data_IF_877045180976
#
_entry.id   IF_877045180976
#
_cell.length_a   1.000
_cell.length_b   1.000
_cell.length_c   1.000
_cell.angle_alpha   90.00
_cell.angle_beta   90.00
_cell.angle_gamma   90.00
#
_symmetry.space_group_name_H-M   'P 1'
#
loop_
_entity.id
_entity.type
_entity.pdbx_description
1 polymer ?
#
# COMPACT_ATOMS: atom_id res chain seq x y z
N UNK A 1 16.38 1.08 3.45
CA UNK A 1 15.93 2.16 3.98
C UNK A 1 14.33 2.14 3.77
N UNK A 2 13.50 1.88 4.80
CA UNK A 2 12.05 2.16 4.53
C UNK A 2 12.06 3.52 3.98
N UNK A 3 10.95 3.66 3.35
CA UNK A 3 10.69 4.99 2.97
C UNK A 3 10.04 5.94 4.11
N UNK A 4 10.94 6.96 4.18
CA UNK A 4 10.18 7.80 5.56
C UNK A 4 8.58 8.31 5.48
N UNK A 5 7.68 7.38 6.09
CA UNK A 5 6.41 8.11 5.97
C UNK A 5 5.61 7.26 4.88
N UNK A 6 6.22 6.24 4.15
CA UNK A 6 5.30 5.46 3.80
C UNK A 6 3.64 5.23 4.00
N UNK A 7 3.97 5.16 5.21
CA UNK A 7 2.60 3.94 5.81
C UNK A 7 1.15 5.78 5.12
N UNK A 8 1.74 6.82 5.72
CA UNK A 8 0.32 7.86 5.77
C UNK A 8 0.43 8.30 3.87
N UNK A 9 1.69 8.28 2.97
CA UNK A 9 1.29 8.11 1.50
C UNK A 9 0.69 7.46 1.09
N UNK A 10 0.63 5.92 1.46
CA UNK A 10 -0.30 4.73 1.68
C UNK A 10 -1.56 4.74 1.07
N UNK A 11 -2.05 5.30 2.63
CA UNK A 11 -3.38 5.80 3.20
C UNK A 11 -3.69 6.79 2.31
N UNK A 12 -2.86 7.81 2.17
CA UNK A 12 -3.56 8.83 1.36
C UNK A 12 -3.83 8.46 -0.23
N UNK A 13 -2.69 8.38 -0.91
CA UNK A 13 -2.86 7.18 -2.17
C UNK A 13 -3.69 6.53 -2.54
N UNK A 14 -3.93 5.51 -1.47
CA UNK A 14 -5.10 5.14 -1.76
C UNK A 14 -6.76 5.45 -1.48
N UNK A 15 -6.69 6.20 -0.60
CA UNK A 15 -7.92 7.07 -0.51
C UNK A 15 -7.89 7.44 -1.82
N UNK A 16 -6.91 8.67 -2.13
CA UNK A 16 -6.89 9.27 -3.93
C UNK A 16 -8.16 8.57 -4.57
N UNK A 17 -7.43 6.73 -5.29
CA UNK A 17 -8.05 6.08 -5.90
C UNK A 17 -9.17 5.93 -5.36
N UNK A 18 -9.95 5.61 -4.12
CA UNK A 18 -11.64 5.62 -3.88
C UNK A 18 -12.00 6.77 -3.59
N UNK A 19 -11.52 7.96 -3.67
CA UNK A 19 -12.30 9.40 -3.90
C UNK A 19 -12.55 9.26 -5.43
N UNK A 20 -12.25 8.86 -6.81
CA UNK A 20 -12.35 9.03 -7.59
C UNK A 20 -13.54 8.17 -7.71
N UNK A 21 -14.12 7.26 -7.29
CA UNK A 21 -15.17 6.41 -7.04
C UNK A 21 -16.40 7.02 -6.39
N UNK A 22 -15.89 8.14 -5.64
CA UNK A 22 -16.81 7.94 -4.43
C UNK A 22 -16.65 7.11 -3.31
N UNK A 23 -16.34 6.69 -3.29
CA UNK A 23 -16.04 5.69 -1.90
C UNK A 23 -15.69 5.75 -0.43
N UNK A 24 -16.03 6.09 0.39
CA UNK A 24 -15.63 6.69 1.62
C UNK A 24 -14.17 6.51 1.71
N UNK A 25 -13.10 7.13 2.73
CA UNK A 25 -12.04 7.07 2.93
C UNK A 25 -11.64 5.55 3.86
N UNK A 26 -10.44 5.10 3.81
CA UNK A 26 -10.16 3.97 5.05
C UNK A 26 -9.33 4.89 6.30
N UNK A 27 -9.62 4.10 6.90
CA UNK A 27 -8.67 4.82 8.32
C UNK A 27 -7.45 3.90 8.62
N UNK A 28 -6.45 4.41 9.13
CA UNK A 28 -5.72 3.38 9.40
C UNK A 28 -5.89 2.63 11.17
N UNK A 29 -5.93 1.29 11.03
CA UNK A 29 -5.79 0.53 12.13
C UNK A 29 -4.85 -0.43 12.39
N UNK A 30 -4.25 0.07 13.93
CA UNK A 30 -3.40 -0.86 14.17
C UNK A 30 -3.23 -2.09 14.06
N UNK A 31 -4.25 -3.19 14.47
CA UNK A 31 -4.06 -4.13 14.47
C UNK A 31 -3.56 -4.98 12.94
N UNK A 32 -4.50 -4.02 12.19
CA UNK A 32 -4.06 -4.60 10.42
C UNK A 32 -3.05 -4.18 10.10
N UNK A 33 -2.61 -3.40 10.35
CA UNK A 33 -0.94 -2.75 10.65
C UNK A 33 -0.22 -3.65 10.99
N UNK A 34 -0.09 -4.30 11.95
CA UNK A 34 0.28 -5.75 12.77
C UNK A 34 0.57 -6.74 11.79
N UNK A 35 -0.47 -7.25 11.30
CA UNK A 35 -1.07 -8.53 10.46
C UNK A 35 -0.29 -7.99 9.29
N UNK A 36 -0.12 -6.90 8.32
CA UNK A 36 -0.09 -6.03 7.50
C UNK A 36 2.09 -6.32 7.13
N UNK A 37 2.53 -6.08 8.18
CA UNK A 37 3.89 -5.76 8.93
C UNK A 37 4.47 -7.58 9.02
N UNK A 38 3.45 -8.83 9.19
CA UNK A 38 3.94 -9.96 9.89
C UNK A 38 4.12 -10.31 8.42
N UNK A 39 3.40 -9.55 7.21
CA UNK A 39 3.39 -10.31 6.14
C UNK A 39 4.40 -9.72 5.15
N UNK A 40 5.02 -8.55 5.21
CA UNK A 40 5.80 -8.17 4.29
C UNK A 40 7.23 -8.79 4.78
N UNK A 41 7.71 -8.54 6.27
CA UNK A 41 8.35 -9.09 6.88
C UNK A 41 9.29 -10.63 6.69
N UNK A 42 7.33 -11.47 6.28
CA UNK A 42 7.69 -12.93 6.24
C UNK A 42 8.63 -12.91 4.67
N UNK A 43 7.99 -12.43 3.36
CA UNK A 43 7.78 -12.29 2.47
C UNK A 43 9.70 -11.71 2.04
N UNK A 44 9.97 -10.57 2.75
CA UNK A 44 11.11 -10.46 2.65
C UNK A 44 12.06 -10.87 3.34
N UNK A 45 11.68 -11.85 4.45
CA UNK A 45 13.12 -12.88 5.25
C UNK A 45 13.05 -14.19 4.15
N UNK A 46 11.94 -14.53 3.63
CA UNK A 46 11.65 -15.85 2.95
C UNK A 46 12.03 -15.75 1.72
N UNK A 47 12.37 -14.03 0.68
CA UNK A 47 12.60 -13.69 -0.43
C UNK A 47 11.16 -15.00 -1.64
N UNK A 48 9.90 -14.75 -1.20
CA UNK A 48 9.25 -15.22 -1.69
C UNK A 48 8.13 -13.75 -1.63
N UNK A 49 7.13 -14.14 -2.66
CA UNK A 49 5.79 -13.12 -2.23
C UNK A 49 4.50 -13.83 -2.83
N UNK A 50 3.59 -14.10 -1.65
CA UNK A 50 2.40 -14.77 -1.75
C UNK A 50 1.37 -14.32 -0.62
N UNK A 51 0.60 -14.49 -0.82
CA UNK A 51 -0.86 -14.39 0.58
C UNK A 51 -0.44 -15.44 1.64
N UNK A 52 0.07 -16.36 1.05
CA UNK A 52 -0.02 -17.86 2.64
C UNK A 52 1.87 -17.33 2.99
N UNK A 53 1.78 -16.74 4.16
CA UNK A 53 2.74 -16.84 5.20
C UNK A 53 3.58 -18.18 4.76
N UNK A 54 4.88 -17.94 5.04
CA UNK A 54 5.50 -19.23 5.01
C UNK A 54 5.60 -20.32 6.03
N UNK A 55 4.77 -20.32 7.03
CA UNK A 55 3.78 -21.04 8.33
C UNK A 55 2.71 -21.06 7.54
N UNK A 56 2.33 -21.22 6.57
CA UNK A 56 0.78 -21.59 6.14
C UNK A 56 -0.30 -20.30 6.68
N UNK A 57 -0.12 -19.62 7.51
CA UNK A 57 -0.91 -18.50 7.67
C UNK A 57 -1.56 -17.56 6.45
N UNK A 58 -2.95 -17.52 6.88
CA UNK A 58 -3.84 -16.58 5.83
C UNK A 58 -4.04 -15.41 6.58
N UNK A 59 -3.78 -14.15 5.37
CA UNK A 59 -4.27 -12.91 5.42
C UNK A 59 -5.70 -12.54 6.74
N UNK A 60 -6.17 -13.78 6.86
CA UNK A 60 -7.48 -13.50 8.23
C UNK A 60 -6.97 -13.76 9.42
N UNK A 61 -6.22 -15.38 9.01
CA UNK A 61 -5.45 -16.22 10.28
C UNK A 61 -4.88 -14.88 11.41
N UNK A 62 -3.55 -14.55 10.24
CA UNK A 62 -2.78 -12.64 10.98
C UNK A 62 -3.34 -11.55 11.63
N UNK A 63 -5.06 -11.28 10.50
CA UNK A 63 -5.60 -10.37 11.39
C UNK A 63 -6.58 -11.13 12.83
N UNK A 64 -6.40 -11.96 12.64
CA UNK A 64 -7.34 -12.63 14.14
C UNK A 64 -6.21 -12.26 15.31
N UNK A 65 -5.41 -12.77 14.98
CA UNK A 65 -3.88 -12.95 14.99
C UNK A 65 -3.53 -11.93 16.05
N UNK A 66 -3.33 -10.52 14.93
CA UNK A 66 -3.04 -9.30 16.32
C UNK A 66 -4.53 -9.01 16.49
N UNK A 67 -5.42 -9.55 16.47
CA UNK A 67 -6.53 -9.15 17.88
C UNK A 67 -8.02 -8.20 17.14
N UNK A 68 -7.55 -8.21 16.19
CA UNK A 68 -8.65 -7.91 14.45
C UNK A 68 -10.35 -8.58 14.41
N UNK A 69 -11.08 -7.79 15.21
CA UNK A 69 -12.64 -8.87 15.38
C UNK A 69 -13.20 -8.06 14.32
N UNK A 70 -13.09 -7.61 13.40
CA UNK A 70 -13.79 -6.94 12.54
C UNK A 70 -14.38 -8.25 11.33
N UNK A 71 -15.27 -8.07 10.40
CA UNK A 71 -16.03 -9.25 9.66
C UNK A 71 -15.03 -8.97 8.57
N UNK A 72 -14.85 -8.65 7.32
CA UNK A 72 -14.19 -9.10 6.15
C UNK A 72 -13.17 -8.32 5.90
N UNK A 73 -12.01 -9.21 5.58
CA UNK A 73 -10.45 -8.95 5.35
C UNK A 73 -9.94 -9.28 4.08
N UNK A 74 -9.13 -8.42 3.03
CA UNK A 74 -8.56 -8.54 2.19
C UNK A 74 -7.50 -8.13 2.47
N UNK A 75 -6.20 -8.41 1.31
CA UNK A 75 -4.87 -8.22 1.15
C UNK A 75 -4.88 -8.11 -0.16
N UNK A 76 -3.72 -7.17 -0.25
CA UNK A 76 -2.64 -7.18 -1.52
C UNK A 76 -1.35 -7.35 -1.30
N UNK A 77 -0.67 -8.14 -1.88
CA UNK A 77 1.02 -8.00 -1.59
C UNK A 77 1.38 -7.47 -3.14
N UNK A 78 2.79 -7.35 -2.38
CA UNK A 78 3.41 -6.90 -3.98
C UNK A 78 5.36 -6.87 -3.81
N UNK A 79 5.80 -7.07 -4.85
CA UNK A 79 7.57 -6.76 -4.67
C UNK A 79 7.99 -6.03 -5.57
N UNK A 80 9.48 -5.68 -5.36
CA UNK A 80 10.02 -4.53 -6.31
C UNK A 80 10.13 -3.28 -6.50
N UNK A 81 8.22 -3.03 -6.20
CA UNK A 81 8.30 -1.46 -6.47
C UNK A 81 8.76 -0.43 -5.80
N UNK A 82 9.50 0.67 -5.69
CA UNK A 82 10.86 1.36 -4.69
C UNK A 82 10.06 2.53 -4.30
N UNK A 83 8.43 2.68 -4.61
CA UNK A 83 7.66 3.47 -3.84
C UNK A 83 6.31 3.39 -3.76
N UNK A 84 5.85 3.77 -2.79
CA UNK A 84 3.90 4.26 -2.98
C UNK A 84 3.41 4.11 -3.99
N UNK A 85 3.79 5.23 -4.70
CA UNK A 85 3.42 5.33 -5.71
C UNK A 85 3.12 4.24 -6.84
N UNK A 86 4.28 3.87 -7.48
CA UNK A 86 4.85 2.74 -8.40
C UNK A 86 4.01 1.68 -7.80
N UNK A 87 4.11 0.96 -6.23
CA UNK A 87 2.83 -0.02 -6.29
C UNK A 87 1.83 -0.02 -6.49
N UNK A 88 0.89 1.29 -5.57
CA UNK A 88 -0.27 1.55 -6.13
C UNK A 88 -0.66 1.81 -7.47
N UNK A 89 0.00 2.16 -8.25
CA UNK A 89 -0.33 1.94 -9.79
C UNK A 89 -0.62 0.31 -10.46
N UNK A 90 0.37 -0.04 -10.03
CA UNK A 90 1.35 -1.40 -10.08
C UNK A 90 -0.40 -2.69 -9.71
N UNK A 91 -0.76 -2.25 -8.46
CA UNK A 91 -2.11 -2.80 -7.54
C UNK A 91 -3.65 -2.65 -8.95
N UNK A 92 -3.42 -0.83 -8.83
CA UNK A 92 -4.66 -0.58 -9.71
C UNK A 92 -4.75 -1.24 -11.01
N UNK A 93 -3.85 -1.38 -11.64
CA UNK A 93 -3.60 -2.28 -12.94
C UNK A 93 -4.03 -3.64 -13.18
N UNK A 94 -4.39 -3.82 -11.84
CA UNK A 94 -4.63 -5.59 -11.29
C UNK A 94 -5.88 -5.34 -11.13
N UNK A 95 -7.20 -5.98 -11.94
CA UNK A 95 -8.56 -6.32 -12.14
C UNK A 95 -8.39 -7.06 -10.02
N UNK A 96 -7.63 -7.82 -9.75
CA UNK A 96 -7.64 -8.54 -8.56
C UNK A 96 -7.54 -7.71 -7.57
N UNK A 97 -6.37 -6.63 -7.46
CA UNK A 97 -6.02 -6.12 -6.17
C UNK A 97 -6.70 -4.64 -6.38
N UNK A 98 -7.37 -4.28 -7.51
CA UNK A 98 -7.75 -3.21 -7.62
C UNK A 98 -9.06 -3.19 -7.16
N UNK A 99 -9.79 -4.42 -7.21
CA UNK A 99 -10.85 -4.44 -6.04
C UNK A 99 -11.14 -4.31 -4.71
N UNK A 100 -9.92 -5.14 -4.27
CA UNK A 100 -9.66 -5.03 -2.70
C UNK A 100 -9.33 -3.22 -2.36
N UNK A 101 -8.85 -2.33 -2.74
CA UNK A 101 -8.66 -1.84 -3.03
C UNK A 101 -9.64 -0.32 -3.08
N UNK A 102 -11.04 -0.33 -3.98
CA UNK A 102 -12.07 -0.44 -4.11
C UNK A 102 -13.57 -0.86 -3.41
N UNK A 103 -12.73 -1.74 -2.46
CA UNK A 103 -13.78 -2.84 -2.15
C UNK A 103 -14.81 -1.82 -0.46
N UNK A 104 -15.32 -2.78 -0.09
CA UNK A 104 -16.37 -2.00 0.94
C UNK A 104 -15.84 -2.22 2.53
N UNK A 105 -15.26 -1.68 2.26
CA UNK A 105 -13.87 -1.60 3.62
C UNK A 105 -14.14 -0.08 4.53
N UNK A 106 -13.58 -0.20 5.68
CA UNK A 106 -13.57 1.02 6.47
C UNK A 106 -12.45 1.79 7.04
N UNK A 107 -11.51 0.13 7.18
CA UNK A 107 -10.25 0.37 8.20
C UNK A 107 -9.32 -0.24 7.03
N UNK A 108 -7.89 -0.02 7.45
CA UNK A 108 -6.73 -0.54 6.44
C UNK A 108 -5.26 -0.74 7.57
N UNK A 109 -4.26 -1.42 7.08
CA UNK A 109 -2.94 -1.26 7.61
C UNK A 109 -2.22 -1.89 6.51
N UNK A 110 -1.34 -1.09 6.61
CA UNK A 110 0.04 -1.33 5.25
C UNK A 110 1.16 -1.41 5.64
N UNK A 111 2.17 -2.36 4.94
CA UNK A 111 3.44 -2.36 5.42
C UNK A 111 4.62 -2.61 4.86
N UNK A 112 5.66 -2.76 4.86
CA UNK A 112 6.73 -2.43 4.05
C UNK A 112 8.20 -3.46 4.73
N UNK A 113 8.96 -4.07 3.84
CA UNK A 113 10.18 -4.45 4.43
C UNK A 113 11.20 -4.71 2.92
N UNK A 114 12.04 -4.24 3.73
CA UNK A 114 13.38 -3.99 2.73
C UNK A 114 14.47 -5.59 3.04
N UNK A 115 14.68 -6.36 2.19
CA UNK A 115 16.11 -7.26 2.24
C UNK A 115 16.89 -7.17 0.76
N UNK A 116 18.13 -6.54 1.03
CA UNK A 116 19.08 -6.41 -0.21
C UNK A 116 19.38 -7.79 -0.88
N UNK A 117 19.37 -8.77 0.00
CA UNK A 117 20.01 -9.71 -0.51
C UNK A 117 18.71 -10.81 -0.81
N UNK A 118 17.61 -10.22 -1.30
CA UNK A 118 16.35 -10.70 -2.06
C UNK A 118 15.97 -10.00 -3.51
N UNK A 119 16.07 -11.22 -4.49
CA UNK A 119 15.71 -10.49 -5.38
C UNK A 119 15.31 -9.20 -6.25
N UNK A 120 13.92 -8.82 -5.44
CA UNK A 120 12.82 -8.00 -5.55
C UNK A 120 13.34 -7.00 -4.10
N UNK A 121 13.70 -6.71 -4.04
CA UNK A 121 14.43 -5.93 -2.47
C UNK A 121 13.59 -5.37 -1.58
N UNK A 122 12.34 -4.93 -2.17
CA UNK A 122 11.66 -4.40 -1.36
C UNK A 122 9.98 -5.71 -1.59
N UNK A 123 8.98 -5.51 -0.31
CA UNK A 123 8.29 -6.21 -0.18
C UNK A 123 7.05 -5.04 0.61
N UNK A 124 5.47 -5.38 -0.24
CA UNK A 124 4.61 -4.59 0.14
C UNK A 124 3.55 -5.21 0.64
N UNK A 125 2.41 -5.40 1.72
CA UNK A 125 1.35 -5.67 1.97
C UNK A 125 0.60 -4.78 2.00
N UNK A 126 -0.54 -4.57 1.93
CA UNK A 126 -1.92 -4.18 2.41
C UNK A 126 -2.66 -5.03 3.01
N UNK A 127 -3.46 -4.57 3.72
CA UNK A 127 -4.72 -4.95 4.61
C UNK A 127 -5.79 -4.60 4.94
N UNK A 128 -7.25 -5.11 4.26
CA UNK A 128 -8.11 -4.46 4.09
C UNK A 128 -9.10 -5.28 5.21
N UNK A 129 -10.48 -3.87 5.94
CA UNK A 129 -11.12 -4.78 7.07
C UNK A 129 -12.43 -3.86 6.53
N UNK A 130 -13.21 -4.53 7.09
CA UNK A 130 -14.64 -3.77 7.97
C UNK A 130 -15.21 -4.71 8.59
N UNK A 131 -15.61 -2.89 9.58
CA UNK A 131 -15.69 -3.12 11.19
C UNK A 131 -13.96 -2.89 12.06
N UNK A 132 -14.20 -2.95 13.27
CA UNK A 132 -13.38 -2.59 13.97
C UNK A 132 -13.14 -1.22 14.33
N UNK A 133 -13.90 -0.36 15.00
CA UNK A 133 -13.76 0.65 15.34
C UNK A 133 -12.97 0.91 16.67
N UNK A 134 -12.58 0.52 17.48
CA UNK A 134 -11.87 0.22 18.69
C UNK A 134 -10.35 0.80 18.29
N UNK A 135 -9.56 0.39 17.22
CA UNK A 135 -8.15 1.25 17.01
C UNK A 135 -8.48 1.98 16.12
N UNK A 136 -8.89 2.60 15.64
CA UNK A 136 -9.18 3.84 14.71
C UNK A 136 -7.97 4.45 14.90
N UNK A 137 -6.96 4.85 14.35
CA UNK A 137 -5.65 5.92 15.00
C UNK A 137 -6.23 7.32 13.86
N UNK A 138 -7.01 7.89 14.92
CA UNK A 138 -7.89 9.06 14.09
C UNK A 138 -6.11 10.30 13.86
N UNK A 139 -7.00 10.78 12.86
CA UNK A 139 -5.44 11.37 11.94
C UNK A 139 -5.62 12.62 12.74
N UNK A 140 -4.42 12.64 13.76
CA UNK A 140 -3.39 13.60 14.31
C UNK A 140 -2.53 13.22 15.21
N UNK A 141 -2.67 11.62 16.06
CA UNK A 141 -1.75 11.23 17.07
C UNK A 141 -1.00 10.50 16.62
N UNK A 142 0.32 10.87 15.71
CA UNK A 142 1.39 9.92 15.77
C UNK A 142 2.64 10.57 17.24
N UNK A 143 3.02 9.41 17.90
CA UNK A 143 4.39 9.06 18.49
C UNK A 143 4.78 7.85 18.09
N UNK A 144 5.22 7.81 16.70
CA UNK A 144 6.32 6.38 16.69
C UNK A 144 7.77 7.47 16.82
N UNK A 145 7.74 7.09 18.19
CA UNK A 145 9.31 7.23 18.78
C UNK A 145 10.59 7.06 17.69
N UNK A 146 10.91 8.30 16.91
CA UNK A 146 12.54 8.29 16.80
C UNK A 146 13.34 7.03 17.81
N UNK A 147 14.05 6.49 16.96
CA UNK A 147 14.85 5.66 17.32
C UNK A 147 16.15 5.87 16.79
N UNK A 148 17.44 6.86 16.56
CA UNK A 148 18.00 7.47 15.56
C UNK A 148 18.49 8.47 16.00
N UNK A 149 18.94 9.08 16.81
CA UNK A 149 20.04 9.67 17.07
C UNK A 149 20.55 11.11 16.87
N UNK A 150 20.24 11.92 17.72
CA UNK A 150 20.73 13.59 17.09
C UNK A 150 21.48 13.98 16.54
N UNK A 151 21.53 14.49 15.73
CA UNK A 151 22.13 15.77 15.17
C UNK A 151 21.69 17.32 14.52
N UNK A 152 21.22 18.02 15.18
CA UNK A 152 21.26 19.25 14.38
C UNK A 152 22.50 19.74 13.80
N UNK A 153 22.47 21.07 13.24
CA UNK A 153 22.45 22.28 12.98
C UNK A 153 22.02 22.83 11.85
N UNK A 154 20.73 23.73 11.69
CA UNK A 154 20.91 25.33 11.67
C UNK A 154 19.89 25.61 10.17
N UNK A 155 19.71 26.33 10.02
CA UNK A 155 19.10 27.64 8.93
C UNK A 155 19.80 27.74 7.64
N UNK A 156 19.48 27.72 6.87
CA UNK A 156 19.27 29.24 6.29
C UNK A 156 17.99 29.52 5.16
N UNK A 157 17.56 30.44 4.95
CA UNK A 157 16.09 30.88 4.02
C UNK A 157 16.13 31.57 3.04
N UNK A 158 14.85 31.82 2.28
CA UNK A 158 15.00 32.71 0.69
C UNK A 158 14.90 31.70 -0.21
N UNK A 159 14.49 32.66 -1.13
CA UNK A 159 13.04 33.51 -1.44
C UNK A 159 12.52 32.89 -2.88
N UNK A 160 11.03 33.93 -3.10
CA UNK A 160 10.69 34.19 -3.82
C UNK A 160 9.96 33.75 -5.09
N UNK A 161 8.83 33.48 -5.92
CA UNK A 161 8.31 34.08 -6.71
C UNK A 161 8.35 33.39 -7.97
N UNK A 162 6.82 33.31 -8.68
CA UNK A 162 6.37 33.48 -10.25
C UNK A 162 5.92 32.30 -10.98
N UNK A 163 4.38 32.73 -10.66
CA UNK A 163 3.44 32.12 -12.48
C UNK A 163 3.82 32.91 -13.21
N UNK A 164 3.60 32.63 -14.35
CA UNK A 164 2.13 32.14 -14.84
C UNK A 164 1.75 31.17 -15.94
N UNK A 165 0.81 30.44 -15.85
CA UNK A 165 -0.11 30.46 -17.11
C UNK A 165 -0.51 29.16 -18.09
N UNK A 166 -1.09 28.24 -18.08
CA UNK A 166 -2.14 27.90 -18.89
C UNK A 166 -1.81 26.70 -20.22
N UNK A 167 -2.86 25.90 -20.17
CA UNK A 167 -3.34 25.15 -21.65
C UNK A 167 -4.37 24.04 -21.23
N UNK A 168 -5.59 24.44 -21.92
CA UNK A 168 -6.98 24.07 -21.93
C UNK A 168 -7.00 23.21 -23.46
N UNK A 169 -7.85 22.01 -23.23
CA UNK A 169 -8.47 20.91 -24.39
C UNK A 169 -7.45 20.20 -25.15
N UNK A 170 -8.43 19.05 -25.53
CA UNK A 170 -9.86 18.45 -25.71
C UNK A 170 -9.12 17.13 -26.30
N UNK A 171 -9.30 15.92 -25.69
CA UNK A 171 -10.07 14.74 -26.04
C UNK A 171 -10.11 14.75 -27.65
N UNK A 172 -9.56 12.83 -28.14
CA UNK A 172 -10.21 12.22 -28.83
C UNK A 172 -8.81 11.12 -29.51
N UNK A 173 -8.99 10.11 -29.03
CA UNK A 173 -10.02 8.83 -29.95
C UNK A 173 -9.49 7.76 -29.20
N UNK A 174 -11.15 6.84 -29.12
CA UNK A 174 -11.25 5.43 -28.26
C UNK A 174 -10.93 4.45 -29.91
N UNK A 175 -11.00 2.95 -29.42
CA UNK A 175 -10.54 1.88 -29.97
C UNK A 175 -9.45 1.51 -30.38
N UNK A 176 -9.20 0.30 -29.88
CA UNK A 176 -9.28 -0.91 -30.60
C UNK A 176 -9.43 -1.91 -29.40
N UNK A 177 -10.11 -2.73 -28.95
CA UNK A 177 -10.19 -3.64 -27.61
C UNK A 177 -9.59 -4.59 -28.34
N UNK A 178 -8.74 -5.85 -28.36
CA UNK A 178 -8.36 -6.95 -29.13
C UNK A 178 -8.16 -7.56 -27.42
N UNK A 179 -9.18 -8.72 -27.00
CA UNK A 179 -8.84 -9.11 -25.99
C UNK A 179 -7.63 -10.56 -26.13
N UNK A 180 -7.01 -10.29 -26.34
CA UNK A 180 -5.60 -10.94 -25.82
C UNK A 180 -5.72 -11.51 -24.55
N UNK A 181 -6.08 -12.91 -24.34
CA UNK A 181 -5.89 -13.36 -22.84
C UNK A 181 -4.27 -13.60 -23.10
N UNK A 182 -4.00 -13.04 -22.07
CA UNK A 182 -2.45 -12.37 -21.74
C UNK A 182 -2.33 -13.59 -20.63
N UNK A 183 -1.52 -14.88 -21.28
CA UNK A 183 -0.65 -15.62 -20.28
C UNK A 183 -0.47 -14.56 -18.98
N UNK A 184 -0.25 -14.38 -17.97
CA UNK A 184 0.02 -14.28 -16.70
C UNK A 184 1.45 -14.54 -16.16
N UNK A 185 2.55 -13.88 -16.65
CA UNK A 185 3.85 -14.31 -16.71
C UNK A 185 4.34 -13.00 -15.63
N UNK A 186 4.76 -13.91 -14.40
CA UNK A 186 5.48 -13.44 -13.63
C UNK A 186 7.41 -13.19 -13.67
N UNK A 187 7.57 -11.96 -14.49
CA UNK A 187 8.79 -11.60 -15.03
C UNK A 187 9.41 -11.08 -13.99
N UNK A 188 10.13 -11.89 -13.12
CA UNK A 188 10.58 -11.85 -12.22
C UNK A 188 10.03 -10.87 -11.06
N UNK A 189 10.01 -9.67 -10.39
CA UNK A 189 9.72 -8.92 -9.42
C UNK A 189 7.81 -8.81 -8.92
N UNK A 190 7.71 -8.72 -10.65
CA UNK A 190 6.56 -7.69 -10.65
C UNK A 190 5.52 -8.94 -11.19
N UNK A 191 4.17 -9.41 -10.18
CA UNK A 191 3.17 -10.00 -10.17
C UNK A 191 1.81 -9.25 -10.90
N UNK A 192 1.86 -9.00 -12.19
CA UNK A 192 -0.02 -8.49 -12.07
C UNK A 192 -1.43 -9.79 -12.03
N UNK A 193 -1.59 -9.44 -10.94
CA UNK A 193 -2.69 -10.37 -10.53
C UNK A 193 -3.76 -10.10 -11.17
N UNK A 194 -4.09 -10.69 -12.40
CA UNK A 194 -5.37 -10.10 -13.08
C UNK A 194 -6.88 -10.46 -12.16
#
# INVERSE_FOLDING_TARGET
MQPSGYLASMLERVNQERATKNLPPLRMHSKLQAAAQRQADDMAANKFMDHQGSDGSKMAQRAAEAGFTGGAVAENVAAGQKSVSAVVDSWMKSPGHRRNILGNYTVFGAAYAHNHLSKCKHSWTQVFGRGGNDDIDDDNDVPWTSTGHDFSPESTEEDSASEPENDRHRLTDRDEKELTVRVVTCTGCWCFWI
#
